data_IF_964908772814
#
_entry.id   IF_964908772814
#
_cell.length_a   1.000
_cell.length_b   1.000
_cell.length_c   1.000
_cell.angle_alpha   90.00
_cell.angle_beta   90.00
_cell.angle_gamma   90.00
#
_symmetry.space_group_name_H-M   'P 1'
#
loop_
_entity.id
_entity.type
_entity.pdbx_description
1 polymer ?
#
# COMPACT_ATOMS: atom_id res chain seq x y z
N UNK A 1 0.32 -14.62 -5.90
CA UNK A 1 1.34 -13.77 -6.32
C UNK A 1 0.65 -13.10 -7.34
N UNK A 2 0.96 -11.65 -7.07
CA UNK A 2 0.54 -10.75 -8.11
C UNK A 2 0.63 -10.61 -9.35
N UNK A 3 1.72 -10.73 -9.68
CA UNK A 3 2.63 -11.40 -11.03
C UNK A 3 3.35 -12.74 -11.21
N UNK A 4 2.99 -13.21 -12.63
CA UNK A 4 3.91 -14.11 -12.95
C UNK A 4 5.94 -13.43 -13.22
N UNK A 5 6.75 -14.12 -12.99
CA UNK A 5 7.79 -13.20 -13.58
C UNK A 5 8.18 -13.54 -14.81
N UNK A 6 8.01 -12.28 -15.65
CA UNK A 6 9.12 -12.84 -16.95
C UNK A 6 7.75 -13.03 -18.44
N UNK A 7 7.68 -11.77 -19.05
CA UNK A 7 7.55 -11.39 -20.42
C UNK A 7 8.37 -10.94 -20.78
N UNK A 8 9.37 -11.56 -21.65
CA UNK A 8 10.13 -10.93 -22.60
C UNK A 8 9.72 -10.64 -24.09
N UNK A 9 9.72 -9.23 -24.09
CA UNK A 9 9.86 -8.84 -25.38
C UNK A 9 11.11 -8.59 -26.21
N UNK A 10 11.04 -9.88 -27.55
CA UNK A 10 12.22 -9.72 -27.81
C UNK A 10 11.69 -8.56 -29.15
N UNK A 11 12.60 -8.14 -29.53
CA UNK A 11 12.10 -6.89 -30.95
C UNK A 11 13.12 -7.52 -32.10
N UNK A 12 13.00 -8.06 -33.06
CA UNK A 12 13.59 -8.56 -34.08
C UNK A 12 13.74 -7.33 -34.97
N UNK A 13 14.55 -6.99 -35.30
CA UNK A 13 15.31 -5.95 -36.32
C UNK A 13 15.25 -7.41 -37.72
N UNK A 14 14.65 -6.92 -39.16
CA UNK A 14 14.86 -7.57 -40.37
C UNK A 14 15.82 -7.53 -40.54
N UNK A 15 16.83 -6.75 -40.41
CA UNK A 15 17.66 -6.12 -41.93
C UNK A 15 19.44 -6.35 -41.41
N UNK A 16 19.85 -7.42 -40.29
CA UNK A 16 21.42 -7.64 -40.74
C UNK A 16 21.85 -9.47 -39.97
N UNK A 17 22.65 -10.17 -40.63
CA UNK A 17 22.70 -11.17 -40.42
C UNK A 17 23.78 -11.38 -39.33
N UNK A 18 23.81 -10.28 -38.28
CA UNK A 18 25.09 -10.66 -36.85
C UNK A 18 24.38 -10.07 -35.76
N UNK A 19 23.79 -11.33 -35.07
CA UNK A 19 23.22 -11.55 -33.61
C UNK A 19 24.13 -11.15 -32.48
N UNK A 20 23.95 -9.94 -31.76
CA UNK A 20 24.30 -9.68 -30.80
C UNK A 20 22.87 -9.17 -30.07
N UNK A 21 22.16 -9.99 -29.49
CA UNK A 21 21.11 -9.33 -28.52
C UNK A 21 21.87 -8.59 -27.40
N UNK A 22 21.51 -7.53 -27.11
CA UNK A 22 21.47 -6.72 -26.52
C UNK A 22 20.84 -7.09 -25.11
N UNK A 23 21.19 -7.58 -24.29
CA UNK A 23 20.47 -7.67 -22.81
C UNK A 23 20.28 -6.19 -22.11
N UNK A 24 18.98 -5.30 -22.19
CA UNK A 24 18.63 -3.90 -21.49
C UNK A 24 17.69 -4.63 -20.66
N UNK A 25 18.69 -4.87 -19.21
CA UNK A 25 17.90 -4.91 -18.18
C UNK A 25 16.82 -3.51 -18.28
N UNK A 26 15.34 -3.47 -18.26
CA UNK A 26 14.45 -2.58 -17.98
C UNK A 26 14.97 -2.13 -16.44
N UNK A 27 15.23 -1.24 -16.23
CA UNK A 27 15.78 -1.05 -14.65
C UNK A 27 15.06 -0.71 -13.59
N UNK A 28 14.57 -1.37 -12.70
CA UNK A 28 13.86 -1.21 -11.51
C UNK A 28 12.45 -0.62 -11.79
N UNK A 29 11.36 -1.65 -11.53
CA UNK A 29 10.05 -1.28 -11.39
C UNK A 29 10.08 0.24 -10.22
N UNK A 30 8.76 0.70 -10.34
CA UNK A 30 8.82 1.91 -9.21
C UNK A 30 8.89 1.42 -8.27
N UNK A 31 9.16 1.63 -6.75
CA UNK A 31 9.22 0.78 -5.45
C UNK A 31 8.19 1.87 -4.84
N UNK A 32 7.14 0.93 -3.63
CA UNK A 32 6.00 1.39 -3.04
C UNK A 32 6.66 1.13 -1.74
N UNK A 33 5.95 2.49 -0.47
CA UNK A 33 6.08 2.17 0.91
C UNK A 33 4.56 1.91 0.34
N UNK A 34 3.59 0.71 1.24
CA UNK A 34 2.30 0.76 1.31
C UNK A 34 2.29 0.26 3.49
N UNK A 35 1.12 1.66 3.53
CA UNK A 35 0.68 1.74 4.98
C UNK A 35 -0.59 0.87 5.22
N UNK A 36 -0.80 0.31 6.27
CA UNK A 36 -2.12 0.10 6.72
C UNK A 36 -2.65 1.65 6.83
N UNK A 37 -3.69 1.56 7.67
CA UNK A 37 -4.71 2.63 8.45
C UNK A 37 -4.64 2.96 9.68
N UNK A 38 -5.23 1.67 10.18
CA UNK A 38 -5.89 1.87 11.45
C UNK A 38 -5.01 0.99 12.85
N UNK A 39 -4.10 1.70 13.75
CA UNK A 39 -3.27 1.01 14.50
C UNK A 39 -1.69 1.08 13.80
N UNK A 40 -1.44 1.72 12.76
CA UNK A 40 -0.50 1.83 11.99
C UNK A 40 -0.50 3.63 11.52
N UNK A 41 -1.33 3.97 10.90
CA UNK A 41 -1.17 5.86 10.84
C UNK A 41 -1.70 6.76 11.78
N UNK A 42 -3.49 6.22 12.02
CA UNK A 42 -4.66 6.67 12.94
C UNK A 42 -4.53 5.69 14.33
N UNK A 43 -4.55 6.39 15.18
CA UNK A 43 -5.03 5.50 16.52
C UNK A 43 -6.49 4.63 15.90
N UNK A 44 -6.22 3.40 16.64
CA UNK A 44 -7.55 2.28 16.55
C UNK A 44 -8.12 1.88 17.67
N UNK A 45 -9.59 1.84 18.09
CA UNK A 45 -10.14 0.86 19.15
C UNK A 45 -10.86 0.48 18.83
N UNK A 46 -11.43 -0.64 18.76
CA UNK A 46 -12.49 -1.67 19.02
C UNK A 46 -12.99 -1.43 17.09
N UNK A 47 -11.86 -1.35 16.06
CA UNK A 47 -12.07 -1.42 14.70
C UNK A 47 -12.56 0.04 14.19
N UNK A 48 -12.36 1.13 15.33
CA UNK A 48 -12.60 2.58 14.75
C UNK A 48 -11.52 3.37 15.40
N UNK A 49 -11.42 4.03 13.89
CA UNK A 49 -10.33 5.60 14.01
C UNK A 49 -10.72 6.18 15.37
N UNK A 50 -10.26 6.56 15.93
CA UNK A 50 -10.02 7.46 16.97
C UNK A 50 -10.27 8.93 16.70
N UNK A 51 -11.18 9.79 16.90
CA UNK A 51 -11.09 11.12 16.28
C UNK A 51 -11.12 12.19 17.33
N UNK A 52 -10.42 13.31 17.46
CA UNK A 52 -10.08 14.49 18.06
C UNK A 52 -11.71 15.23 18.12
N UNK A 53 -11.85 16.09 18.91
CA UNK A 53 -13.51 16.97 19.24
C UNK A 53 -13.64 17.57 17.84
N UNK A 54 -12.56 18.05 16.45
CA UNK A 54 -13.03 18.33 15.19
C UNK A 54 -13.28 17.24 14.40
N UNK A 55 -13.75 15.71 14.82
CA UNK A 55 -13.75 15.04 13.91
C UNK A 55 -12.33 14.39 13.06
N UNK A 56 -11.64 14.96 13.41
CA UNK A 56 -10.37 14.62 12.64
C UNK A 56 -9.68 13.20 12.73
N UNK A 57 -8.77 11.83 12.61
CA UNK A 57 -8.28 11.39 12.61
C UNK A 57 -7.48 11.58 13.97
N UNK A 58 -6.90 11.01 15.56
CA UNK A 58 -5.75 11.33 15.96
C UNK A 58 -4.79 10.29 15.58
N UNK A 59 -3.42 10.81 14.88
CA UNK A 59 -2.59 10.14 14.63
C UNK A 59 -1.89 9.34 15.54
N UNK A 60 -1.27 8.35 15.34
CA UNK A 60 -0.16 7.18 15.90
C UNK A 60 1.16 8.07 16.10
N UNK A 61 1.69 7.72 17.01
CA UNK A 61 3.42 8.52 17.33
C UNK A 61 4.27 8.80 16.22
N UNK A 62 4.87 10.03 16.14
CA UNK A 62 6.13 10.43 15.07
C UNK A 62 5.53 9.64 13.81
N UNK A 63 4.02 9.31 13.51
CA UNK A 63 4.08 9.59 11.65
C UNK A 63 4.26 10.23 10.71
N UNK A 64 3.82 11.38 10.85
CA UNK A 64 4.45 13.10 10.44
C UNK A 64 6.21 13.03 9.87
N UNK A 65 6.48 13.04 10.99
CA UNK A 65 7.97 12.71 10.88
C UNK A 65 8.50 11.55 10.16
N UNK A 66 8.13 10.61 10.52
CA UNK A 66 9.19 9.79 9.91
C UNK A 66 8.37 9.17 8.26
N UNK A 67 6.96 9.51 8.19
CA UNK A 67 6.57 9.38 6.98
C UNK A 67 7.59 10.75 5.77
N UNK A 68 7.74 11.98 6.64
CA UNK A 68 8.57 12.74 5.73
C UNK A 68 9.97 11.97 5.46
N UNK A 69 10.65 11.67 6.60
CA UNK A 69 11.92 11.16 6.50
C UNK A 69 12.25 10.04 5.63
N UNK A 70 11.13 9.09 5.46
CA UNK A 70 11.14 7.56 5.06
C UNK A 70 10.64 7.83 3.35
N UNK A 71 9.41 8.78 3.10
CA UNK A 71 8.86 9.07 1.85
C UNK A 71 10.35 9.04 0.65
N UNK A 72 10.89 9.63 0.52
CA UNK A 72 11.90 10.38 -0.22
C UNK A 72 12.97 8.65 -0.64
N UNK A 73 12.49 7.50 -0.27
CA UNK A 73 13.27 6.50 -0.55
C UNK A 73 11.95 5.56 -1.80
N UNK A 74 11.05 5.92 -1.63
CA UNK A 74 10.06 5.41 -2.31
C UNK A 74 9.48 5.91 -3.65
N UNK A 75 9.49 5.72 -4.68
CA UNK A 75 8.56 6.57 -6.23
C UNK A 75 7.20 6.79 -5.44
N UNK A 76 6.18 5.91 -5.00
CA UNK A 76 4.81 5.81 -4.89
C UNK A 76 5.06 5.39 -2.99
N UNK A 77 3.40 6.19 -2.46
CA UNK A 77 3.24 5.71 -1.13
C UNK A 77 1.73 5.80 -1.16
N UNK A 78 0.89 4.50 -0.58
CA UNK A 78 -0.04 4.01 -0.77
C UNK A 78 -0.75 3.89 1.24
N UNK A 79 -1.99 4.21 0.88
CA UNK A 79 -3.12 3.23 1.95
C UNK A 79 -3.65 1.83 1.53
N UNK A 80 -3.40 1.14 2.33
CA UNK A 80 -4.46 -0.14 1.84
C UNK A 80 -4.90 -1.10 3.16
N UNK A 81 -5.78 -0.34 3.05
CA UNK A 81 -6.93 -0.85 4.76
C UNK A 81 -8.48 -1.27 4.87
N UNK A 82 -7.94 -2.63 5.76
CA UNK A 82 -9.62 -3.32 5.98
C UNK A 82 -10.67 -2.36 6.29
N UNK A 83 -11.09 -1.87 6.15
CA UNK A 83 -12.93 -1.03 6.32
C UNK A 83 -14.17 -1.87 6.47
N UNK A 84 -14.09 -2.51 6.79
CA UNK A 84 -15.19 -3.63 7.27
C UNK A 84 -16.75 -2.59 7.74
N UNK A 85 -16.32 -1.64 8.09
CA UNK A 85 -17.44 -1.03 8.62
C UNK A 85 -18.62 0.07 7.64
N UNK A 86 -17.77 0.30 6.26
CA UNK A 86 -18.07 0.73 5.45
C UNK A 86 -19.42 -0.22 4.73
N UNK A 87 -19.05 -1.78 4.60
CA UNK A 87 -20.14 -2.73 4.24
C UNK A 87 -21.31 -2.63 5.62
N UNK A 88 -21.21 -2.62 6.50
CA UNK A 88 -22.53 -2.56 7.45
C UNK A 88 -22.81 -1.31 7.47
N UNK A 89 -22.30 0.04 6.82
CA UNK A 89 -23.52 1.29 6.42
C UNK A 89 -22.92 1.98 7.81
N UNK A 90 -22.29 1.80 8.64
CA UNK A 90 -22.00 2.28 9.82
C UNK A 90 -20.76 3.57 9.42
N UNK A 91 -20.43 3.81 8.39
CA UNK A 91 -18.86 5.16 7.92
C UNK A 91 -19.40 4.76 6.41
N UNK A 92 -19.70 6.02 5.56
CA UNK A 92 -19.31 6.23 4.37
C UNK A 92 -17.94 6.17 4.00
N UNK A 93 -18.15 5.30 2.70
CA UNK A 93 -16.32 5.54 1.90
C UNK A 93 -15.89 7.10 1.83
N UNK A 94 -16.93 8.00 1.66
CA UNK A 94 -16.22 9.41 1.78
C UNK A 94 -15.69 9.77 2.97
N UNK A 95 -16.16 9.41 3.83
CA UNK A 95 -15.65 9.89 5.40
C UNK A 95 -14.08 8.84 5.59
N UNK A 96 -13.89 8.53 4.74
CA UNK A 96 -12.65 7.20 5.42
C UNK A 96 -11.81 8.21 4.06
N UNK A 97 -12.32 8.06 2.83
CA UNK A 97 -11.28 8.87 1.80
C UNK A 97 -10.75 10.40 2.64
N UNK A 98 -11.91 11.24 3.20
CA UNK A 98 -11.61 12.50 3.36
C UNK A 98 -10.81 12.45 4.60
N UNK A 99 -10.69 11.42 5.71
CA UNK A 99 -9.52 11.28 6.58
C UNK A 99 -8.50 11.07 6.17
N UNK A 100 -8.30 10.31 5.13
CA UNK A 100 -6.73 9.88 4.08
C UNK A 100 -6.32 11.46 3.49
N UNK A 101 -7.72 12.03 2.83
CA UNK A 101 -7.13 13.13 2.19
C UNK A 101 -6.56 14.38 3.63
N UNK A 102 -7.47 14.78 4.98
CA UNK A 102 -6.80 15.34 6.02
C UNK A 102 -4.92 14.80 6.51
N UNK A 103 -5.06 13.57 6.20
CA UNK A 103 -3.52 13.19 6.72
C UNK A 103 -2.41 13.75 5.59
N UNK A 104 -3.02 13.30 4.31
CA UNK A 104 -1.80 14.02 2.96
C UNK A 104 -1.39 14.97 3.13
N UNK A 105 -3.15 16.24 3.41
CA UNK A 105 -2.08 17.33 3.48
C UNK A 105 -1.43 17.46 4.25
N UNK A 106 -1.55 17.07 5.20
CA UNK A 106 -0.59 17.09 6.76
C UNK A 106 0.82 16.58 6.35
N UNK A 107 1.21 15.76 5.40
CA UNK A 107 2.26 15.61 5.50
C UNK A 107 2.33 15.57 3.68
N UNK A 108 1.97 16.82 3.09
CA UNK A 108 2.32 17.68 1.92
C UNK A 108 2.14 17.10 0.88
N UNK A 109 1.29 16.31 0.64
CA UNK A 109 0.15 15.44 -0.54
C UNK A 109 1.09 14.20 -1.23
N UNK A 110 2.40 13.63 0.00
CA UNK A 110 2.66 12.82 -0.33
C UNK A 110 2.38 11.33 -0.54
N UNK A 111 1.10 10.91 -0.56
CA UNK A 111 0.01 9.65 -0.52
C UNK A 111 -0.41 9.66 -2.60
N UNK A 112 -0.06 8.94 -2.80
CA UNK A 112 0.09 8.60 -4.37
C UNK A 112 -1.41 8.22 -4.53
N UNK A 113 -1.78 7.27 -3.80
CA UNK A 113 -3.11 6.25 -4.13
C UNK A 113 -3.40 5.40 -2.63
N UNK A 114 -4.86 5.54 -2.25
CA UNK A 114 -5.14 4.40 -1.27
C UNK A 114 -6.29 3.33 -2.46
N UNK A 115 -6.32 1.87 -1.35
CA UNK A 115 -7.09 0.96 -1.63
C UNK A 115 -7.64 0.71 -0.71
N UNK A 116 -9.16 0.28 -0.29
CA UNK A 116 -10.30 -0.05 1.03
C UNK A 116 -11.06 -0.76 0.18
N UNK A 117 -10.87 -1.70 1.69
CA UNK A 117 -11.79 -3.35 1.16
C UNK A 117 -13.25 -2.97 2.20
N UNK A 118 -14.05 -2.63 2.13
CA UNK A 118 -15.26 -2.67 3.05
C UNK A 118 -15.97 -4.32 3.30
N UNK A 119 -15.41 -5.17 2.60
CA UNK A 119 -16.39 -6.55 3.04
C UNK A 119 -15.90 -6.96 4.36
N UNK A 120 -16.35 -8.04 4.73
CA UNK A 120 -16.90 -8.93 6.20
C UNK A 120 -15.79 -9.75 5.74
N UNK A 121 -15.33 -10.66 6.71
CA UNK A 121 -14.25 -11.37 6.75
C UNK A 121 -15.41 -13.13 5.62
N UNK A 122 -16.90 -12.91 5.56
CA UNK A 122 -17.28 -14.18 5.25
C UNK A 122 -17.34 -14.00 3.53
N UNK A 123 -17.38 -12.12 3.41
CA UNK A 123 -18.07 -11.96 1.69
C UNK A 123 -16.88 -12.94 0.85
N UNK A 124 -16.11 -13.63 0.86
CA UNK A 124 -15.08 -14.34 0.23
C UNK A 124 -14.63 -12.87 -1.03
N UNK A 125 -14.60 -12.01 -0.64
CA UNK A 125 -13.65 -11.03 -1.65
C UNK A 125 -12.08 -11.19 -1.81
N UNK A 126 -11.97 -10.54 -3.03
CA UNK A 126 -10.11 -10.87 -3.20
C UNK A 126 -9.35 -9.54 -2.74
N UNK A 127 -10.18 -8.30 -2.28
CA UNK A 127 -8.90 -7.25 -1.48
C UNK A 127 -9.24 -7.17 0.01
N UNK A 128 -9.69 -8.00 0.82
CA UNK A 128 -10.00 -8.12 2.01
C UNK A 128 -7.88 -8.57 2.87
N UNK A 129 -7.32 -8.10 3.13
CA UNK A 129 -6.44 -8.64 3.77
C UNK A 129 -6.80 -9.73 4.82
N UNK A 130 -6.12 -10.80 5.11
CA UNK A 130 -4.82 -11.10 4.26
C UNK A 130 -4.96 -11.69 2.60
N UNK A 131 -5.90 -11.67 1.75
CA UNK A 131 -5.34 -11.35 0.66
C UNK A 131 -4.63 -10.26 -0.03
N UNK A 132 -4.07 -10.84 -1.10
CA UNK A 132 -3.09 -9.35 -1.63
C UNK A 132 -3.90 -8.20 -2.26
N UNK A 133 -5.24 -8.45 -2.65
CA UNK A 133 -6.08 -7.71 -3.86
C UNK A 133 -5.33 -6.36 -4.08
N UNK A 134 -5.78 -5.50 -2.62
CA UNK A 134 -5.69 -4.27 -2.83
C UNK A 134 -3.97 -4.00 -3.16
N UNK A 135 -3.03 -4.80 -2.75
CA UNK A 135 -1.41 -4.21 -3.42
C UNK A 135 -1.11 -4.70 -4.59
N UNK A 136 -2.06 -6.13 -5.20
CA UNK A 136 -1.93 -5.85 -6.98
C UNK A 136 -2.78 -5.52 -7.19
N UNK A 137 -4.23 -4.22 -7.34
CA UNK A 137 -4.38 -3.87 -8.22
C UNK A 137 -3.58 -2.08 -7.77
N UNK A 138 -2.74 -1.74 -6.87
CA UNK A 138 -2.26 -0.52 -7.33
C UNK A 138 -0.87 -0.86 -7.35
N UNK A 139 -0.23 -2.22 -7.90
CA UNK A 139 0.72 -2.16 -8.51
C UNK A 139 1.13 -2.45 -9.87
N UNK A 140 -0.58 -2.83 -10.40
CA UNK A 140 -1.15 -2.49 -11.60
C UNK A 140 -1.39 -1.15 -12.23
N UNK A 141 -1.81 -0.27 -11.17
CA UNK A 141 -2.16 0.84 -11.77
C UNK A 141 -1.31 1.61 -11.89
N UNK A 142 -0.25 1.47 -11.02
CA UNK A 142 0.87 2.24 -10.81
C UNK A 142 2.18 1.81 -10.96
N UNK A 143 2.75 0.61 -11.93
CA UNK A 143 3.68 0.08 -12.41
C UNK A 143 4.79 -0.19 -11.33
N UNK A 144 4.06 -0.70 -10.04
CA UNK A 144 4.67 -1.11 -9.24
C UNK A 144 5.45 -2.15 -8.88
N UNK A 145 7.15 -2.07 -8.37
CA UNK A 145 7.75 -3.28 -8.26
C UNK A 145 7.51 -3.74 -6.66
N UNK A 146 6.62 -4.49 -6.57
CA UNK A 146 6.38 -5.77 -5.20
C UNK A 146 7.52 -5.87 -4.44
N UNK A 147 8.29 -6.48 -5.36
CA UNK A 147 9.97 -6.83 -4.57
C UNK A 147 10.66 -5.87 -3.85
N UNK A 148 10.69 -4.69 -4.96
CA UNK A 148 11.18 -3.89 -4.25
C UNK A 148 10.49 -2.67 -3.45
N UNK A 149 9.63 -2.99 -2.65
CA UNK A 149 8.47 -2.43 -1.94
C UNK A 149 8.27 -2.50 -0.64
N UNK A 150 7.84 -2.25 0.33
CA UNK A 150 8.22 -2.37 1.64
C UNK A 150 6.41 -2.01 2.37
N UNK A 151 5.61 -3.38 3.32
CA UNK A 151 4.44 -2.60 3.56
C UNK A 151 4.78 -2.49 5.25
N UNK A 152 4.35 -1.59 5.77
CA UNK A 152 4.26 -1.19 7.15
C UNK A 152 2.47 -1.93 8.02
N UNK A 153 2.33 -2.18 8.78
CA UNK A 153 1.16 -2.66 9.10
C UNK A 153 1.23 -2.98 11.22
N UNK A 154 0.14 -3.27 11.60
CA UNK A 154 0.66 -3.25 13.12
C UNK A 154 -0.54 -5.03 13.14
N UNK A 155 -0.82 -5.70 12.26
CA UNK A 155 -1.35 -6.43 12.92
C UNK A 155 -0.70 -7.76 11.44
N UNK A 156 -0.84 -9.17 12.10
CA UNK A 156 -0.70 -10.81 11.14
C UNK A 156 -1.21 -10.27 9.79
N UNK A 157 -2.66 -9.67 9.61
CA UNK A 157 -3.35 -9.67 8.50
C UNK A 157 -2.14 -9.23 7.75
N UNK A 158 -1.59 -8.01 7.84
CA UNK A 158 -0.96 -7.29 6.89
C UNK A 158 0.26 -7.81 6.55
N UNK A 159 1.11 -9.02 7.42
CA UNK A 159 2.55 -9.28 7.02
C UNK A 159 2.20 -10.55 6.23
N UNK A 160 0.66 -11.15 6.14
CA UNK A 160 -0.01 -12.29 5.55
C UNK A 160 0.01 -11.64 3.64
N UNK A 161 -0.68 -10.43 4.13
CA UNK A 161 -1.13 -9.98 2.83
C UNK A 161 0.36 -9.63 2.09
N UNK A 162 1.16 -8.79 2.58
CA UNK A 162 2.52 -8.33 2.01
C UNK A 162 2.93 -9.59 1.42
N UNK A 163 3.50 -10.44 2.08
CA UNK A 163 3.29 -12.05 1.44
C UNK A 163 3.10 -12.49 0.39
N UNK A 164 2.07 -12.20 0.63
CA UNK A 164 0.50 -13.34 -0.27
C UNK A 164 1.13 -12.27 -1.81
N UNK A 165 0.93 -11.09 -1.49
CA UNK A 165 1.65 -10.01 -2.85
C UNK A 165 2.71 -10.04 -3.66
N UNK A 166 3.72 -11.03 -2.58
CA UNK A 166 4.97 -10.97 -3.17
C UNK A 166 5.74 -9.44 -2.79
N UNK A 167 5.22 -8.49 -1.41
CA UNK A 167 6.71 -7.84 -0.92
C UNK A 167 7.54 -8.12 -0.73
N UNK A 168 8.91 -7.46 -0.93
CA UNK A 168 10.31 -7.53 -0.30
C UNK A 168 9.74 -7.34 0.99
N UNK A 169 9.15 -6.47 1.30
CA UNK A 169 9.76 -6.37 3.00
C UNK A 169 8.43 -5.78 3.79
N UNK A 170 8.00 -6.45 5.02
CA UNK A 170 6.95 -6.05 5.94
C UNK A 170 7.58 -5.63 7.18
N UNK A 171 7.33 -4.44 7.77
CA UNK A 171 8.01 -4.04 8.72
C UNK A 171 6.89 -3.73 9.85
N UNK A 172 7.09 -3.94 11.25
CA UNK A 172 5.57 -3.54 12.29
C UNK A 172 5.88 -2.33 12.39
N UNK A 173 4.51 -1.69 12.41
CA UNK A 173 4.19 -0.09 12.54
C UNK A 173 5.11 0.97 13.84
N UNK A 174 4.85 -0.16 15.21
CA UNK A 174 6.16 0.31 16.11
C UNK A 174 7.37 0.34 15.90
N UNK A 175 7.87 -0.65 15.06
CA UNK A 175 9.11 -0.76 14.35
C UNK A 175 9.73 0.80 13.59
N UNK A 176 8.65 0.65 12.50
CA UNK A 176 8.66 1.82 11.13
C UNK A 176 8.89 3.45 12.36
N UNK A 177 7.52 2.99 12.88
CA UNK A 177 7.61 4.71 13.60
C UNK A 177 8.30 4.99 15.10
N UNK A 178 8.63 4.39 15.93
CA UNK A 178 9.50 4.16 16.77
C UNK A 178 8.96 5.06 18.40
N UNK A 179 7.13 3.88 18.31
CA UNK A 179 6.80 3.90 19.55
C UNK A 179 6.62 2.93 19.77
#
# INVERSE_FOLDING_TARGET
MCYAPGEVFVTIDRETTTRRATVRYVTSGRRALFLDWGGTLALARDNRTVTDADGNPVLMPNVPETITRERPSYDACFIVSNQARIGRGEISEAEVVRRFGWLNERLGGVLTDWRLCPHGDDDGCACRKPKPGMFCDLAHVWTIDLEGSTHVGDADKDRAAARAAGIGAFVWAHEFFAW
#
